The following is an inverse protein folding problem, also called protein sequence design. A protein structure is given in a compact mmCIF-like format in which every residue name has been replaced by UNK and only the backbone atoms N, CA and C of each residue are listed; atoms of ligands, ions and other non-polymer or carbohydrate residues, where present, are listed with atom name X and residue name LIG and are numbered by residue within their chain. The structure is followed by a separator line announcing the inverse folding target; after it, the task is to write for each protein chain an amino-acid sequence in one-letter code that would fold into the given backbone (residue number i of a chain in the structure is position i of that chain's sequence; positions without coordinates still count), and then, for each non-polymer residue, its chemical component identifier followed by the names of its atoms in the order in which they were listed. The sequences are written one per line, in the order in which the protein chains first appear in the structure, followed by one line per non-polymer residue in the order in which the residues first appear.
data_IF_780665765658
#
_entry.id   IF_780665765658
#
_cell.length_a   1.000
_cell.length_b   1.000
_cell.length_c   1.000
_cell.angle_alpha   90.00
_cell.angle_beta   90.00
_cell.angle_gamma   90.00
#
_symmetry.space_group_name_H-M   'P 1'
#
loop_
_entity.id
_entity.type
_entity.pdbx_description
1 polymer ?
#
# COMPACT_ATOMS: atom_id res chain seq x y z
N UNK A 1 17.24 -80.45 -8.38
CA UNK A 1 15.84 -80.99 -6.94
C UNK A 1 16.69 -79.41 -6.28
N UNK A 2 15.18 -78.76 -5.97
CA UNK A 2 14.99 -78.13 -4.85
C UNK A 2 14.99 -76.40 -5.86
N UNK A 3 13.27 -76.39 -6.23
CA UNK A 3 12.71 -75.02 -6.41
C UNK A 3 13.40 -73.84 -5.40
N UNK A 4 13.74 -72.62 -5.60
CA UNK A 4 13.68 -71.65 -4.24
C UNK A 4 12.26 -70.54 -5.42
N UNK A 5 11.69 -70.03 -4.43
CA UNK A 5 9.98 -69.33 -4.33
C UNK A 5 10.39 -67.84 -4.44
N UNK A 6 9.95 -67.42 -5.68
CA UNK A 6 10.23 -66.25 -5.75
C UNK A 6 8.74 -65.22 -5.02
N UNK A 7 8.96 -64.51 -3.86
CA UNK A 7 8.14 -63.75 -3.14
C UNK A 7 8.52 -62.12 -3.74
N UNK A 8 6.91 -62.00 -4.57
CA UNK A 8 6.46 -60.91 -5.18
C UNK A 8 6.20 -59.69 -3.79
N UNK A 9 6.88 -58.87 -3.71
CA UNK A 9 6.46 -57.59 -2.90
C UNK A 9 6.24 -56.28 -3.59
N UNK A 10 4.49 -56.51 -4.29
CA UNK A 10 3.89 -55.53 -4.40
C UNK A 10 3.14 -54.78 -3.12
N UNK A 11 3.59 -53.33 -3.12
CA UNK A 11 3.68 -52.90 -1.80
C UNK A 11 3.66 -51.30 -1.93
N UNK A 12 2.72 -50.84 -2.41
CA UNK A 12 2.10 -48.85 -1.91
C UNK A 12 3.43 -48.71 -2.46
N UNK A 13 2.71 -47.52 -3.28
CA UNK A 13 3.20 -46.18 -3.60
C UNK A 13 2.26 -45.60 -4.57
N UNK A 14 1.35 -45.17 -3.98
CA UNK A 14 0.43 -44.23 -4.33
C UNK A 14 -0.56 -43.49 -3.18
N UNK A 15 -0.24 -42.54 -2.85
CA UNK A 15 -1.03 -41.33 -2.32
C UNK A 15 -0.26 -40.37 -1.74
N UNK A 16 0.20 -39.43 -2.80
CA UNK A 16 1.18 -38.14 -2.54
C UNK A 16 1.05 -36.93 -3.19
N UNK A 17 0.14 -37.17 -4.43
CA UNK A 17 0.28 -36.42 -5.46
C UNK A 17 -1.52 -35.67 -5.12
N UNK A 18 -2.31 -34.77 -4.15
CA UNK A 18 -3.02 -34.26 -4.60
C UNK A 18 -3.66 -33.28 -3.90
N UNK A 19 -2.50 -32.23 -3.34
CA UNK A 19 -2.19 -31.20 -2.77
C UNK A 19 -1.39 -29.88 -3.74
N UNK A 20 -0.98 -30.33 -5.19
CA UNK A 20 -1.17 -28.98 -6.22
C UNK A 20 -2.36 -28.65 -6.58
N UNK A 21 -3.18 -28.32 -5.55
CA UNK A 21 -4.43 -27.54 -6.10
C UNK A 21 -4.21 -25.95 -5.76
N UNK A 22 -4.89 -25.47 -6.99
CA UNK A 22 -4.71 -24.29 -7.49
C UNK A 22 -3.94 -22.85 -7.46
N UNK A 23 -3.18 -23.07 -8.52
CA UNK A 23 -3.42 -22.22 -9.20
C UNK A 23 -3.64 -21.23 -8.64
N UNK A 24 -2.48 -20.04 -9.10
CA UNK A 24 -2.65 -18.64 -9.43
C UNK A 24 -4.03 -17.84 -9.52
N UNK A 25 -4.73 -17.95 -7.72
CA UNK A 25 -5.32 -16.57 -7.47
C UNK A 25 -4.13 -15.00 -7.53
N UNK A 26 -4.14 -14.79 -8.78
CA UNK A 26 -4.11 -13.18 -8.46
C UNK A 26 -4.79 -12.66 -7.08
N UNK A 27 -4.63 -13.27 -6.18
CA UNK A 27 -5.61 -12.76 -4.65
C UNK A 27 -4.21 -12.30 -3.64
N UNK A 28 -5.30 -11.58 -3.16
CA UNK A 28 -4.85 -10.96 -1.59
C UNK A 28 -4.84 -11.94 -1.04
N UNK A 29 -3.50 -12.55 0.39
CA UNK A 29 -3.38 -13.88 1.09
C UNK A 29 -3.93 -13.15 2.33
N UNK A 30 -4.33 -13.86 2.96
CA UNK A 30 -5.26 -13.69 4.37
C UNK A 30 -4.23 -12.79 5.01
N UNK A 31 -4.07 -12.04 5.78
CA UNK A 31 -2.96 -10.81 6.29
C UNK A 31 -2.42 -10.09 5.41
N UNK A 32 -2.71 -9.78 4.27
CA UNK A 32 -2.13 -8.97 3.34
C UNK A 32 -2.81 -7.76 3.15
N UNK A 33 -2.27 -7.01 3.71
CA UNK A 33 -3.02 -5.59 3.01
C UNK A 33 -2.35 -4.89 1.71
N UNK A 34 -1.51 -5.07 0.95
CA UNK A 34 -1.43 -5.09 -0.37
C UNK A 34 -0.16 -5.83 -0.98
N UNK A 35 -0.46 -5.83 -2.13
CA UNK A 35 0.42 -7.00 -2.74
C UNK A 35 1.13 -5.66 -4.44
N UNK A 36 2.13 -5.21 -4.35
CA UNK A 36 2.57 -4.49 -5.13
C UNK A 36 4.05 -5.40 -5.71
N UNK A 37 3.85 -5.78 -7.41
CA UNK A 37 4.85 -6.60 -8.14
C UNK A 37 5.02 -7.94 -6.76
N UNK A 38 6.35 -8.12 -6.93
CA UNK A 38 6.85 -9.24 -5.95
C UNK A 38 6.62 -8.95 -4.05
N UNK A 39 6.09 -8.08 -3.69
CA UNK A 39 6.00 -7.76 -2.34
C UNK A 39 4.79 -7.31 -1.47
N UNK A 40 4.57 -7.85 -0.71
CA UNK A 40 3.69 -7.63 0.15
C UNK A 40 3.60 -6.87 1.09
N UNK A 41 2.56 -6.00 1.80
CA UNK A 41 2.47 -5.69 2.86
C UNK A 41 1.66 -6.00 3.76
N UNK A 42 1.86 -6.03 5.08
CA UNK A 42 1.01 -6.84 5.72
C UNK A 42 0.14 -6.26 6.47
N UNK A 43 -1.29 -6.18 6.89
CA UNK A 43 -1.95 -5.58 7.47
C UNK A 43 -1.63 -5.04 8.73
N UNK A 44 -0.82 -5.92 10.13
CA UNK A 44 -0.15 -5.72 10.66
C UNK A 44 0.86 -4.71 10.80
N UNK A 45 1.55 -4.67 9.39
CA UNK A 45 2.05 -3.04 8.82
C UNK A 45 1.53 -1.88 8.86
N UNK A 46 0.02 -1.96 8.27
CA UNK A 46 -0.69 -0.91 8.18
C UNK A 46 -1.49 -0.71 9.59
N UNK A 47 -1.78 -1.37 10.48
CA UNK A 47 -1.97 -0.96 11.61
C UNK A 47 -1.32 -0.76 12.58
N UNK A 48 -0.11 -1.14 12.59
CA UNK A 48 0.77 -0.64 13.58
C UNK A 48 1.26 0.72 12.90
N UNK A 49 1.63 1.12 11.98
CA UNK A 49 1.98 2.56 11.34
C UNK A 49 0.98 3.15 11.13
N UNK A 50 -0.46 3.10 11.29
CA UNK A 50 -1.46 4.23 11.45
C UNK A 50 -1.74 4.19 12.88
N UNK A 51 -1.19 3.41 13.99
CA UNK A 51 -0.97 3.57 15.37
C UNK A 51 -0.22 4.57 15.95
N UNK A 52 0.93 4.41 15.23
CA UNK A 52 1.96 5.16 15.56
C UNK A 52 1.94 6.42 14.92
N UNK A 53 1.21 6.44 13.58
CA UNK A 53 0.78 7.97 12.49
C UNK A 53 0.04 8.85 13.71
N UNK A 54 -1.07 7.83 13.88
CA UNK A 54 -1.84 8.81 14.85
C UNK A 54 -1.26 9.37 16.24
N UNK A 55 -0.28 8.72 16.70
CA UNK A 55 0.33 9.21 18.05
C UNK A 55 1.14 10.33 17.75
N UNK A 56 1.52 10.54 16.49
CA UNK A 56 2.49 11.90 15.79
C UNK A 56 1.50 12.40 16.06
N UNK A 57 0.15 12.86 15.17
CA UNK A 57 -0.71 13.92 15.22
C UNK A 57 -1.58 13.89 16.54
N UNK A 58 -1.40 13.38 16.93
CA UNK A 58 -2.22 13.78 18.48
C UNK A 58 -2.64 14.81 19.27
N UNK A 59 -1.74 15.15 19.54
CA UNK A 59 -2.01 16.30 19.83
C UNK A 59 -2.30 17.66 19.44
N UNK A 60 -2.15 17.78 18.10
CA UNK A 60 -2.40 18.68 17.19
C UNK A 60 -4.25 18.19 16.97
N UNK A 61 -4.66 16.81 16.91
CA UNK A 61 -6.51 16.65 16.82
C UNK A 61 -6.77 16.84 17.92
N UNK A 62 -6.23 16.59 19.50
CA UNK A 62 -6.61 17.48 20.57
C UNK A 62 -6.93 18.86 21.01
N UNK A 63 -5.75 19.26 20.26
CA UNK A 63 -6.16 20.78 20.12
C UNK A 63 -7.40 21.94 19.55
N UNK A 64 -7.69 21.30 18.59
CA UNK A 64 -8.28 21.32 17.40
C UNK A 64 -9.92 20.79 17.55
N UNK A 65 -10.13 20.11 18.73
CA UNK A 65 -11.06 18.73 19.33
C UNK A 65 -11.38 18.25 18.16
N UNK A 66 -10.60 17.99 17.22
CA UNK A 66 -11.09 16.67 15.95
C UNK A 66 -10.61 14.96 16.57
N UNK A 67 -11.41 14.83 15.99
CA UNK A 67 -11.38 13.17 15.51
C UNK A 67 -11.43 12.48 14.27
N UNK A 68 -10.33 11.67 14.24
CA UNK A 68 -10.12 10.54 12.85
C UNK A 68 -10.88 9.41 12.89
N UNK A 69 -11.72 8.76 12.53
CA UNK A 69 -11.75 7.28 12.52
C UNK A 69 -10.33 6.39 12.26
N UNK A 70 -10.27 5.52 12.90
CA UNK A 70 -8.96 4.84 12.50
C UNK A 70 -8.71 3.89 10.93
N UNK A 71 -10.00 3.55 10.43
CA UNK A 71 -10.11 3.10 9.23
C UNK A 71 -9.64 4.44 8.31
N UNK A 72 -9.75 5.64 8.40
CA UNK A 72 -9.00 6.30 7.39
C UNK A 72 -7.89 6.44 7.71
N UNK A 73 -7.10 5.98 8.54
CA UNK A 73 -5.85 5.97 8.90
C UNK A 73 -4.91 5.06 8.23
N UNK A 74 -6.20 3.97 8.17
CA UNK A 74 -5.63 2.61 8.13
C UNK A 74 -5.61 2.81 6.71
N UNK A 75 -6.51 3.19 5.81
CA UNK A 75 -6.69 3.54 4.38
C UNK A 75 -5.41 4.52 3.64
N UNK A 76 -5.18 5.62 4.16
CA UNK A 76 -4.71 6.54 3.59
C UNK A 76 -2.84 6.02 4.22
N UNK A 77 -2.61 5.20 4.72
CA UNK A 77 -1.51 4.68 5.29
C UNK A 77 -1.04 3.72 4.35
N UNK A 78 -2.24 2.71 3.98
CA UNK A 78 -1.87 1.61 3.13
C UNK A 78 -1.99 2.15 1.68
N UNK A 79 -2.27 3.23 1.66
CA UNK A 79 -2.26 4.02 0.56
C UNK A 79 -0.75 4.29 0.19
N UNK A 80 -0.22 4.77 0.98
CA UNK A 80 1.22 5.51 1.02
C UNK A 80 2.13 4.77 1.11
N UNK A 81 2.09 3.32 2.11
CA UNK A 81 2.65 2.33 1.81
C UNK A 81 2.99 1.77 0.55
N UNK A 82 2.41 1.60 0.13
CA UNK A 82 1.89 1.18 -1.20
C UNK A 82 2.33 1.49 -2.11
N UNK A 83 2.10 3.40 -2.56
CA UNK A 83 2.92 4.16 -3.75
C UNK A 83 4.29 4.06 -3.46
N UNK A 84 4.81 3.75 -2.38
CA UNK A 84 6.27 3.92 -1.67
C UNK A 84 6.84 2.66 -2.15
N UNK A 85 6.15 1.18 -1.99
CA UNK A 85 6.52 0.32 -2.33
C UNK A 85 6.44 -0.05 -4.10
N UNK A 86 5.29 1.08 -4.77
CA UNK A 86 5.72 0.62 -5.81
C UNK A 86 6.81 1.46 -6.53
N UNK A 87 7.27 2.82 -5.92
CA UNK A 87 8.13 3.59 -6.47
C UNK A 87 9.70 2.77 -6.13
N UNK A 88 9.95 2.30 -4.53
CA UNK A 88 10.88 1.52 -4.95
C UNK A 88 10.88 0.59 -6.05
N UNK A 89 10.12 -0.31 -6.69
CA UNK A 89 10.07 -1.35 -7.75
C UNK A 89 10.51 -0.81 -8.82
N UNK A 90 10.09 0.15 -9.22
CA UNK A 90 9.86 1.34 -10.35
C UNK A 90 11.83 1.61 -10.70
N UNK A 91 11.83 2.34 -9.11
CA UNK A 91 13.61 2.78 -9.34
C UNK A 91 14.56 1.63 -9.30
N UNK A 92 14.16 0.50 -8.75
CA UNK A 92 15.26 -0.76 -9.22
C UNK A 92 14.74 -1.26 -10.71
N UNK A 93 13.67 -1.59 -11.13
CA UNK A 93 13.36 -1.44 -12.50
C UNK A 93 14.08 -0.94 -13.70
N UNK A 94 14.05 0.77 -13.57
CA UNK A 94 14.40 1.36 -14.24
C UNK A 94 16.09 1.96 -13.86
N UNK A 95 16.96 1.77 -13.03
CA UNK A 95 17.63 1.97 -12.38
C UNK A 95 18.07 3.56 -12.13
N UNK A 96 17.14 4.52 -11.53
CA UNK A 96 17.20 5.83 -11.16
C UNK A 96 16.87 5.79 -9.51
N UNK A 97 16.98 7.10 -8.90
CA UNK A 97 17.26 7.39 -7.71
C UNK A 97 15.95 8.97 -7.79
N UNK A 98 15.28 8.76 -6.97
CA UNK A 98 14.57 10.09 -6.57
C UNK A 98 15.27 11.42 -5.90
N UNK A 99 14.63 12.57 -7.01
CA UNK A 99 15.09 13.89 -7.18
C UNK A 99 15.29 14.30 -5.84
N UNK A 100 16.66 15.28 -6.23
CA UNK A 100 17.40 15.80 -5.00
C UNK A 100 15.53 16.56 -3.99
N UNK A 101 14.48 17.33 -4.69
CA UNK A 101 13.43 17.48 -4.07
C UNK A 101 12.74 17.12 -2.88
N UNK A 102 12.83 15.79 -3.60
CA UNK A 102 12.01 13.97 -2.39
C UNK A 102 12.84 14.30 -1.08
N UNK A 103 14.58 14.66 -1.20
CA UNK A 103 15.06 14.70 -0.42
C UNK A 103 15.09 15.37 0.94
N UNK A 104 15.03 16.51 0.31
CA UNK A 104 14.48 18.32 0.92
C UNK A 104 13.31 18.06 1.26
N UNK A 105 12.29 17.39 0.88
CA UNK A 105 11.02 17.70 1.37
C UNK A 105 10.98 16.34 2.94
N UNK A 106 11.31 15.61 2.75
CA UNK A 106 12.03 14.28 3.38
C UNK A 106 12.82 15.14 4.99
N UNK A 107 13.68 15.65 4.70
CA UNK A 107 14.08 16.64 5.85
C UNK A 107 13.61 17.07 6.50
N UNK A 108 12.26 18.50 5.89
CA UNK A 108 11.12 18.76 6.60
C UNK A 108 10.71 18.64 7.32
N UNK A 109 9.46 17.13 6.57
CA UNK A 109 9.39 16.59 7.45
C UNK A 109 9.86 15.83 8.88
N UNK A 110 11.00 15.25 8.46
CA UNK A 110 11.85 15.00 9.42
C UNK A 110 12.18 15.91 10.97
N UNK A 111 12.03 17.40 10.44
CA UNK A 111 12.39 18.31 11.73
C UNK A 111 11.21 18.63 12.15
N UNK A 112 9.77 18.77 11.55
CA UNK A 112 8.46 18.69 12.28
C UNK A 112 8.48 18.12 13.51
N UNK A 113 8.89 16.66 13.53
CA UNK A 113 9.07 15.66 13.80
C UNK A 113 9.87 15.38 14.64
N UNK A 114 11.02 16.30 15.08
CA UNK A 114 11.85 15.82 15.59
C UNK A 114 12.54 15.72 17.10
N UNK A 115 11.08 15.75 17.69
CA UNK A 115 10.87 15.40 19.30
C UNK A 115 10.40 13.89 19.42
N UNK A 116 9.66 13.59 18.48
CA UNK A 116 8.64 12.15 18.18
C UNK A 116 10.04 10.84 18.69
N UNK A 117 9.26 10.20 19.36
CA UNK A 117 10.21 8.95 19.26
C UNK A 117 10.67 8.15 17.69
N UNK A 118 11.53 7.69 18.17
CA UNK A 118 12.12 7.22 16.58
C UNK A 118 11.44 6.37 15.79
N UNK A 119 10.27 5.17 16.16
CA UNK A 119 9.49 4.52 15.83
C UNK A 119 8.08 5.23 15.09
N UNK A 120 7.92 6.41 15.58
CA UNK A 120 6.78 7.42 15.42
C UNK A 120 7.05 8.29 14.23
N UNK A 121 8.49 8.97 14.30
CA UNK A 121 8.95 9.68 13.53
C UNK A 121 9.31 8.87 11.93
N UNK A 122 9.53 7.73 12.35
CA UNK A 122 10.18 6.26 10.88
C UNK A 122 8.71 6.31 10.40
N UNK A 123 7.46 5.67 11.04
CA UNK A 123 6.00 5.88 10.51
C UNK A 123 5.62 7.29 9.58
N UNK A 124 5.65 8.52 10.36
CA UNK A 124 5.51 9.58 9.70
C UNK A 124 6.38 9.82 8.62
N UNK A 125 7.30 9.97 8.45
CA UNK A 125 8.43 9.64 7.38
C UNK A 125 8.28 8.79 6.33
N UNK A 126 7.33 7.84 6.34
CA UNK A 126 7.47 6.10 5.47
C UNK A 126 5.68 7.02 4.76
N UNK A 127 4.83 7.42 6.15
CA UNK A 127 3.43 7.69 5.56
C UNK A 127 3.56 9.07 4.36
N UNK A 128 4.42 9.76 4.88
CA UNK A 128 4.05 11.36 4.25
C UNK A 128 5.24 11.34 2.63
N UNK A 129 6.31 10.55 3.23
CA UNK A 129 7.34 9.99 2.04
C UNK A 129 6.21 9.42 0.45
N UNK A 130 5.31 8.74 1.18
CA UNK A 130 4.88 7.64 0.05
C UNK A 130 4.30 7.71 -1.34
N UNK A 131 3.39 9.24 -1.42
CA UNK A 131 2.99 9.82 -2.62
C UNK A 131 4.31 10.81 -3.21
N UNK A 132 5.53 11.51 -2.52
CA UNK A 132 6.03 11.87 -2.98
C UNK A 132 7.27 11.44 -3.27
N UNK A 133 7.58 10.35 -3.05
CA UNK A 133 8.55 9.27 -3.46
C UNK A 133 8.40 8.58 -4.43
N UNK A 134 7.20 8.22 -5.01
CA UNK A 134 6.49 7.51 -5.97
C UNK A 134 6.64 8.56 -7.33
N UNK A 135 6.29 9.82 -7.07
CA UNK A 135 6.31 10.79 -7.71
C UNK A 135 7.82 11.58 -8.38
N UNK A 136 8.55 11.19 -7.63
CA UNK A 136 9.80 12.06 -7.77
C UNK A 136 10.60 10.89 -8.65
N UNK A 137 10.45 9.15 -8.33
CA UNK A 137 10.52 8.17 -9.00
C UNK A 137 10.02 8.13 -10.82
N UNK A 138 9.14 8.74 -10.92
CA UNK A 138 8.55 8.84 -11.69
C UNK A 138 9.41 9.96 -12.79
N UNK A 139 8.92 11.08 -12.54
CA UNK A 139 10.02 12.15 -13.10
C UNK A 139 11.63 11.74 -13.70
N UNK A 140 12.48 10.81 -12.06
CA UNK A 140 13.95 10.36 -12.59
C UNK A 140 13.62 9.26 -13.97
N UNK A 141 12.44 8.80 -13.92
CA UNK A 141 11.86 7.62 -14.89
C UNK A 141 12.22 8.19 -16.69
N UNK A 142 10.78 9.67 -16.13
CA UNK A 142 10.65 10.07 -17.51
C UNK A 142 11.98 11.28 -17.97
N UNK A 143 12.69 11.81 -17.05
CA UNK A 143 13.92 12.27 -17.76
C UNK A 143 14.88 11.36 -17.98
N UNK A 144 14.69 10.28 -17.75
CA UNK A 144 16.09 9.17 -18.22
C UNK A 144 15.22 8.49 -19.70
N UNK A 145 14.04 8.63 -19.82
CA UNK A 145 13.80 7.85 -20.88
C UNK A 145 13.35 9.42 -21.94
N UNK A 146 13.48 10.21 -21.58
CA UNK A 146 13.38 11.12 -22.40
C UNK A 146 14.48 11.66 -23.05
N UNK A 147 15.66 12.06 -22.34
CA UNK A 147 17.01 11.59 -22.78
C UNK A 147 17.65 10.45 -23.40
N UNK A 148 16.69 9.46 -23.03
CA UNK A 148 17.44 8.18 -24.01
C UNK A 148 16.90 8.23 -25.54
N UNK A 149 15.75 9.24 -25.48
CA UNK A 149 14.87 9.63 -26.99
C UNK A 149 15.99 10.48 -28.09
N UNK A 150 16.52 11.25 -27.16
CA UNK A 150 17.15 12.51 -27.89
C UNK A 150 16.10 13.61 -27.60
N UNK A 151 15.04 13.63 -26.34
CA UNK A 151 14.57 14.61 -26.43
C UNK A 151 14.66 14.96 -24.97
N UNK A 152 15.95 15.38 -24.07
CA UNK A 152 15.80 15.70 -22.81
C UNK A 152 15.45 16.90 -22.07
N UNK A 153 14.11 16.65 -21.61
CA UNK A 153 13.57 17.86 -20.68
C UNK A 153 14.45 18.19 -19.33
N UNK A 154 13.66 19.48 -19.19
CA UNK A 154 14.39 19.97 -17.78
C UNK A 154 12.48 20.47 -16.97
N UNK A 155 11.45 20.37 -17.80
CA UNK A 155 10.30 20.54 -17.39
C UNK A 155 9.51 19.06 -16.71
N UNK A 156 9.56 19.63 -15.52
CA UNK A 156 9.32 17.94 -14.45
C UNK A 156 7.96 17.99 -14.89
N UNK A 157 7.16 18.52 -15.50
CA UNK A 157 5.54 17.86 -15.50
C UNK A 157 5.68 17.34 -16.75
N UNK A 158 6.09 17.51 -17.70
CA UNK A 158 6.72 16.68 -19.30
C UNK A 158 7.36 15.20 -18.81
N UNK A 159 8.27 15.14 -17.85
CA UNK A 159 8.93 14.10 -17.54
C UNK A 159 7.97 13.09 -16.32
N UNK A 160 7.77 13.64 -15.46
CA UNK A 160 6.42 13.41 -14.55
C UNK A 160 5.24 12.22 -15.43
N UNK A 161 4.37 13.17 -17.12
CA UNK A 161 3.48 12.08 -17.64
C UNK A 161 4.23 11.29 -18.16
N UNK A 162 5.83 11.40 -18.39
CA UNK A 162 6.56 10.38 -19.63
C UNK A 162 6.67 9.19 -18.29
N UNK A 163 7.08 9.40 -17.23
CA UNK A 163 7.25 8.40 -15.92
C UNK A 163 5.76 8.09 -15.49
N UNK A 164 4.76 8.20 -15.37
CA UNK A 164 3.73 7.69 -15.05
C UNK A 164 2.94 6.87 -16.63
N UNK A 165 3.20 7.09 -17.61
CA UNK A 165 3.47 5.49 -18.58
C UNK A 165 4.44 4.64 -18.81
N UNK A 166 5.64 5.07 -18.14
CA UNK A 166 6.26 3.99 -17.73
C UNK A 166 5.63 2.97 -16.58
N UNK A 167 5.22 3.69 -15.61
CA UNK A 167 4.31 3.40 -14.58
C UNK A 167 3.34 2.74 -15.15
N UNK A 168 2.44 2.77 -15.88
CA UNK A 168 1.39 1.91 -16.04
C UNK A 168 1.65 0.96 -17.16
N UNK A 169 2.54 1.28 -17.98
CA UNK A 169 3.60 -0.33 -18.79
C UNK A 169 4.10 -1.03 -17.88
N UNK A 170 4.86 -0.94 -16.28
CA UNK A 170 5.30 -1.48 -16.04
C UNK A 170 4.50 -2.54 -15.07
N UNK A 171 2.93 -1.95 -14.37
CA UNK A 171 1.75 -2.33 -14.45
C UNK A 171 1.06 -3.49 -14.84
N UNK A 172 1.14 -3.20 -16.07
CA UNK A 172 0.57 -4.24 -17.02
C UNK A 172 1.07 -5.99 -16.97
N UNK A 173 2.35 -5.96 -16.56
CA UNK A 173 3.22 -6.75 -15.87
C UNK A 173 3.66 -7.69 -14.66
N UNK A 174 2.89 -6.06 -13.92
CA UNK A 174 3.24 -6.46 -12.68
C UNK A 174 1.72 -6.35 -11.70
N UNK A 175 1.64 -6.84 -10.65
CA UNK A 175 0.34 -7.04 -10.03
C UNK A 175 0.86 -5.81 -8.81
N UNK A 176 -0.86 -4.24 -9.18
CA UNK A 176 -0.51 -3.30 -7.81
C UNK A 176 -2.16 -3.46 -7.02
N UNK A 177 -2.08 -4.78 -5.57
CA UNK A 177 -3.63 -4.99 -5.84
C UNK A 177 -3.66 -4.16 -4.08
N UNK A 178 -4.49 -3.62 -3.66
CA UNK A 178 -4.68 -3.36 -1.90
C UNK A 178 -6.02 -3.89 -1.58
N UNK A 179 -6.06 -4.57 -0.45
CA UNK A 179 -7.26 -5.48 -0.25
C UNK A 179 -8.37 -4.12 0.18
N UNK A 180 -10.15 -4.79 -0.54
CA UNK A 180 -10.79 -3.46 -0.70
C UNK A 180 -11.18 -3.42 0.48
N UNK A 181 -11.02 -4.16 1.97
CA UNK A 181 -11.59 -3.52 3.16
C UNK A 181 -10.96 -2.38 3.66
N UNK A 182 -9.59 -1.99 3.31
CA UNK A 182 -8.86 -0.64 3.08
C UNK A 182 -9.28 0.43 2.37
N UNK A 183 -10.57 0.24 1.88
CA UNK A 183 -11.28 1.32 0.76
C UNK A 183 -10.32 1.71 -0.14
N UNK A 184 -9.03 1.30 -0.78
CA UNK A 184 -8.05 2.01 -1.90
C UNK A 184 -8.13 0.90 -3.10
N UNK A 185 -7.84 1.19 -4.32
CA UNK A 185 -7.78 0.41 -5.37
C UNK A 185 -7.38 1.14 -6.05
N UNK A 186 -6.11 0.21 -7.20
CA UNK A 186 -5.04 0.94 -7.93
C UNK A 186 -5.84 0.75 -9.46
N UNK A 187 -6.10 1.56 -10.18
CA UNK A 187 -6.00 1.44 -11.74
C UNK A 187 -5.31 2.56 -12.19
N UNK A 188 -5.15 2.10 -13.68
CA UNK A 188 -3.82 2.72 -14.30
C UNK A 188 -3.18 3.66 -14.24
N UNK A 189 -2.08 3.04 -12.93
CA UNK A 189 -1.06 3.57 -11.72
C UNK A 189 -1.67 4.74 -11.17
N UNK A 190 -2.88 4.98 -11.03
CA UNK A 190 -3.74 5.70 -9.86
C UNK A 190 -4.18 5.58 -8.67
N UNK A 191 -3.59 5.39 -7.49
CA UNK A 191 -4.33 5.14 -6.13
C UNK A 191 -5.54 5.98 -5.90
N UNK A 192 -6.69 5.41 -5.91
CA UNK A 192 -7.96 5.82 -5.66
C UNK A 192 -8.94 5.52 -4.58
N UNK A 193 -9.57 6.16 -3.76
CA UNK A 193 -10.45 5.49 -2.81
C UNK A 193 -11.48 4.82 -3.65
N UNK A 194 -11.71 3.43 -2.82
CA UNK A 194 -12.79 2.73 -3.33
C UNK A 194 -13.74 2.45 -2.19
N UNK A 195 -15.01 2.55 -2.40
CA UNK A 195 -15.83 2.31 -1.37
C UNK A 195 -16.93 0.66 -1.82
N UNK A 196 -16.42 -0.39 -1.27
CA UNK A 196 -17.19 -1.69 -1.72
C UNK A 196 -18.68 -0.85 -1.28
N UNK A 197 -19.90 -1.50 -3.04
CA UNK A 197 -21.29 -1.13 -2.58
C UNK A 197 -22.25 -2.14 -2.12
N UNK A 198 -21.57 -3.26 -2.24
CA UNK A 198 -22.27 -4.40 -2.67
C UNK A 198 -22.23 -5.07 -0.71
N UNK A 199 -21.92 -4.26 0.58
CA UNK A 199 -22.37 -4.40 1.46
C UNK A 199 -23.83 -3.51 1.79
N UNK A 200 -24.62 -3.93 2.68
CA UNK A 200 -26.20 -2.90 3.28
C UNK A 200 -25.60 -2.90 4.42
N UNK A 201 -25.95 -1.60 4.55
CA UNK A 201 -25.63 -1.02 5.96
C UNK A 201 -27.15 -1.15 6.89
N UNK A 202 -27.12 -2.31 7.91
CA UNK A 202 -27.92 -2.93 8.53
C UNK A 202 -28.34 -1.83 9.96
N UNK A 203 -27.51 -1.00 10.28
CA UNK A 203 -27.88 -0.44 11.46
C UNK A 203 -27.60 1.73 11.28
N UNK A 204 -28.66 2.16 11.82
CA UNK A 204 -27.73 3.60 11.71
C UNK A 204 -26.31 4.36 11.57
N UNK A 205 -25.77 3.35 12.40
CA UNK A 205 -24.08 3.61 12.62
C UNK A 205 -23.31 3.48 11.77
N UNK A 206 -24.23 1.67 10.78
CA UNK A 206 -23.56 1.07 9.34
C UNK A 206 -24.00 2.07 8.43
N UNK A 207 -24.94 2.57 8.28
CA UNK A 207 -25.69 3.39 7.40
C UNK A 207 -24.58 5.33 7.39
N UNK A 208 -24.67 5.62 8.60
CA UNK A 208 -23.39 6.77 8.50
C UNK A 208 -21.89 6.56 8.47
N UNK A 209 -21.67 5.46 8.68
CA UNK A 209 -20.07 4.75 8.15
C UNK A 209 -20.17 4.83 6.91
N UNK A 210 -21.20 4.49 5.77
CA UNK A 210 -21.33 4.53 4.12
C UNK A 210 -21.19 5.65 4.08
N UNK A 211 -22.21 6.78 4.67
CA UNK A 211 -22.29 7.80 3.98
C UNK A 211 -21.02 8.68 4.54
N UNK A 212 -20.14 8.44 5.33
CA UNK A 212 -18.78 9.03 5.66
C UNK A 212 -17.19 8.14 4.94
N UNK A 213 -17.89 7.79 4.33
CA UNK A 213 -16.52 6.53 3.66
C UNK A 213 -15.75 7.60 2.63
N UNK A 214 -16.58 8.57 2.08
CA UNK A 214 -15.51 9.68 1.42
C UNK A 214 -14.79 10.87 1.95
N UNK A 215 -15.44 11.03 3.12
CA UNK A 215 -15.01 12.39 4.32
C UNK A 215 -15.51 11.98 6.05
N UNK A 216 -15.12 12.11 6.93
CA UNK A 216 -15.48 11.53 8.41
C UNK A 216 -16.49 12.83 8.44
N UNK A 217 -17.57 11.97 8.67
CA UNK A 217 -18.73 13.26 9.04
C UNK A 217 -18.50 13.02 10.70
N UNK A 218 -18.69 14.27 11.30
CA UNK A 218 -18.43 14.08 13.01
C UNK A 218 -19.29 13.54 14.02
N UNK A 219 -20.88 13.28 13.03
CA UNK A 219 -21.75 12.36 14.56
C UNK A 219 -21.51 11.16 14.11
N UNK A 220 -20.94 10.32 13.25
CA UNK A 220 -20.77 9.26 13.08
C UNK A 220 -18.99 8.83 13.74
N UNK A 221 -17.67 9.84 13.86
CA UNK A 221 -17.02 10.17 14.59
C UNK A 221 -16.88 9.73 15.89
N UNK A 222 -18.05 10.46 16.77
CA UNK A 222 -18.47 11.07 17.60
C UNK A 222 -19.07 9.47 18.47
N UNK A 223 -19.46 8.67 17.27
CA UNK A 223 -20.58 7.23 18.12
C UNK A 223 -19.30 6.38 17.84
N UNK A 224 -18.42 6.65 17.46
CA UNK A 224 -17.09 5.58 17.14
C UNK A 224 -17.12 5.14 18.87
N UNK A 225 -16.22 3.99 19.15
CA UNK A 225 -15.35 3.31 20.35
C UNK A 225 -14.40 4.20 20.19
N UNK A 226 -13.69 4.43 21.29
CA UNK A 226 -12.42 5.31 21.39
C UNK A 226 -11.36 4.87 21.16
N UNK A 227 -11.37 3.25 20.74
CA UNK A 227 -10.37 2.50 20.28
C UNK A 227 -10.54 2.45 18.58
N UNK A 228 -11.76 3.27 18.13
CA UNK A 228 -11.89 3.14 16.83
C UNK A 228 -11.47 4.26 16.25
N UNK A 229 -10.96 5.51 17.13
CA UNK A 229 -10.82 6.89 16.66
C UNK A 229 -9.29 7.00 16.88
N UNK A 230 -9.04 8.34 16.12
CA UNK A 230 -7.88 9.32 17.05
C UNK A 230 -7.99 10.07 16.95
N UNK A 231 -7.39 11.22 17.93
CA UNK A 231 -8.00 12.21 19.00
C UNK A 231 -8.76 12.12 20.03
#
# INVERSE_FOLDING_TARGET
MREARAVSAVGLAVVGMLLSGCGGSIGIHPGSAAVIGDDTISMDKVDSTATLYCRAYLPQLQQQGQKVPMRYLRQFVAGSLAQRDLGQQLADAYAVQPTSDYASEQAQVAQQFVAAAPDVKTAVLDVEGGAPYLQSVQVAIGEKLLASSGNPTTDTKVALQRGQVATQDWLHSHSAIIDPVLGNVVSDGQFTASYDQTSYAVSPLAAAGVASAAQPVPSYTSALPPAQVCG
#
